data_IF_822626008208
#
_entry.id   IF_822626008208
#
_cell.length_a   1.000
_cell.length_b   1.000
_cell.length_c   1.000
_cell.angle_alpha   90.00
_cell.angle_beta   90.00
_cell.angle_gamma   90.00
#
_symmetry.space_group_name_H-M   'P 1'
#
loop_
_entity.id
_entity.type
_entity.pdbx_description
1 polymer ?
#
# COMPACT_ATOMS: atom_id res chain seq x y z
N UNK A 1 -38.71 39.14 29.22
CA UNK A 1 -37.88 39.01 28.30
C UNK A 1 -36.85 37.72 29.34
N UNK A 2 -36.77 36.97 28.88
CA UNK A 2 -35.34 35.59 29.29
C UNK A 2 -35.76 33.97 28.72
N UNK A 3 -35.72 34.27 27.19
CA UNK A 3 -34.18 33.17 26.82
C UNK A 3 -34.58 31.57 26.73
N UNK A 4 -34.61 31.75 25.36
CA UNK A 4 -34.62 30.21 24.85
C UNK A 4 -33.19 29.55 25.17
N UNK A 5 -34.00 28.00 25.61
CA UNK A 5 -32.59 27.04 25.81
C UNK A 5 -33.34 26.24 24.76
N UNK A 6 -32.26 26.47 23.48
CA UNK A 6 -32.30 25.45 22.24
C UNK A 6 -31.26 24.76 22.58
N UNK A 7 -31.59 23.14 22.66
CA UNK A 7 -30.42 22.33 22.92
C UNK A 7 -30.53 21.44 21.65
N UNK A 8 -29.03 22.44 20.82
CA UNK A 8 -28.66 21.77 20.05
C UNK A 8 -28.03 20.74 19.91
N UNK A 9 -28.47 19.12 20.06
CA UNK A 9 -27.86 18.23 19.86
C UNK A 9 -26.86 18.15 18.36
N UNK A 10 -25.51 18.52 18.80
CA UNK A 10 -25.15 17.75 17.80
C UNK A 10 -24.42 16.98 17.98
N UNK A 11 -24.78 15.80 16.97
CA UNK A 11 -24.19 14.49 16.50
C UNK A 11 -23.41 14.64 16.15
N UNK A 12 -21.94 14.86 16.74
CA UNK A 12 -20.54 14.59 15.87
C UNK A 12 -20.33 13.22 15.52
N UNK A 13 -21.00 12.82 14.53
CA UNK A 13 -20.78 11.64 14.11
C UNK A 13 -19.75 11.53 13.48
N UNK A 14 -17.98 11.11 14.36
CA UNK A 14 -16.72 11.50 13.76
C UNK A 14 -16.63 10.16 12.97
N UNK A 15 -16.34 10.64 11.85
CA UNK A 15 -15.26 10.31 10.56
C UNK A 15 -15.09 8.41 10.72
N UNK A 16 -15.11 8.06 9.60
CA UNK A 16 -14.91 6.81 9.54
C UNK A 16 -13.54 7.01 9.34
N UNK A 17 -12.39 6.47 10.42
CA UNK A 17 -11.10 6.57 10.18
C UNK A 17 -10.71 5.48 9.60
N UNK A 18 -10.29 5.63 8.20
CA UNK A 18 -9.70 4.54 7.41
C UNK A 18 -8.37 4.46 7.74
N UNK A 19 -7.80 3.50 7.98
CA UNK A 19 -6.55 3.25 8.45
C UNK A 19 -5.93 3.67 7.59
N UNK A 20 -4.74 4.75 7.88
CA UNK A 20 -3.83 5.54 6.98
C UNK A 20 -2.21 4.58 7.04
N UNK A 21 -2.12 4.22 5.62
CA UNK A 21 -1.01 3.48 5.10
C UNK A 21 -0.20 4.25 4.02
N UNK A 22 -0.27 5.56 3.85
CA UNK A 22 0.41 6.37 2.95
C UNK A 22 2.18 6.65 3.95
N UNK A 23 2.75 7.12 3.12
CA UNK A 23 4.08 7.14 3.23
C UNK A 23 4.90 6.26 2.82
N UNK A 24 6.28 6.50 2.87
CA UNK A 24 7.37 5.31 2.48
C UNK A 24 7.76 4.40 3.17
N UNK A 25 7.72 2.80 2.96
CA UNK A 25 7.82 1.87 3.95
C UNK A 25 9.09 0.73 3.22
N UNK A 26 9.28 0.06 3.91
CA UNK A 26 10.27 -1.08 3.79
C UNK A 26 9.05 -2.39 3.38
N UNK A 27 9.16 -3.16 2.25
CA UNK A 27 8.83 -3.87 2.02
C UNK A 27 8.73 -5.32 1.46
N UNK A 28 8.28 -6.63 2.38
CA UNK A 28 8.21 -7.68 2.58
C UNK A 28 9.20 -8.15 1.00
N UNK A 29 8.09 -7.67 0.02
CA UNK A 29 8.17 -8.19 -1.69
C UNK A 29 7.66 -6.98 -2.43
N UNK A 30 8.72 -6.93 -3.58
CA UNK A 30 7.84 -5.54 -4.40
C UNK A 30 5.93 -6.13 -4.94
N UNK A 31 4.94 -5.16 -4.50
CA UNK A 31 4.46 -5.38 -5.60
C UNK A 31 3.41 -5.69 -6.52
N UNK A 32 4.05 -6.52 -7.06
CA UNK A 32 3.59 -7.31 -8.90
C UNK A 32 2.79 -8.73 -8.61
N UNK A 33 2.82 -9.41 -8.06
CA UNK A 33 2.16 -10.75 -7.91
C UNK A 33 0.66 -10.46 -7.38
N UNK A 34 0.01 -11.36 -8.49
CA UNK A 34 -1.42 -12.00 -8.05
C UNK A 34 -1.84 -12.75 -7.49
N UNK A 35 -0.86 -13.59 -7.13
CA UNK A 35 -0.55 -14.79 -6.03
C UNK A 35 -0.16 -14.59 -4.63
N UNK A 36 0.30 -13.30 -4.36
CA UNK A 36 0.62 -12.80 -2.96
C UNK A 36 -0.24 -13.01 -2.22
N UNK A 37 -0.16 -13.31 -1.05
CA UNK A 37 -1.17 -13.80 -0.11
C UNK A 37 -0.99 -12.46 1.20
N UNK A 38 -0.05 -12.05 1.31
CA UNK A 38 0.57 -10.93 2.35
C UNK A 38 1.72 -9.96 1.75
N UNK A 39 1.61 -8.80 2.72
CA UNK A 39 2.38 -7.95 2.42
C UNK A 39 3.04 -7.76 3.69
N UNK A 40 3.92 -7.26 4.46
CA UNK A 40 4.34 -6.79 5.32
C UNK A 40 5.18 -5.42 5.43
N UNK A 41 4.59 -4.39 5.72
CA UNK A 41 5.50 -2.85 5.26
C UNK A 41 5.89 -2.21 6.59
N UNK A 42 7.25 -2.42 7.18
CA UNK A 42 7.84 -1.85 8.34
C UNK A 42 8.41 -0.41 8.02
N UNK A 43 8.55 0.39 9.39
CA UNK A 43 9.02 1.54 8.97
C UNK A 43 10.25 1.90 8.26
N UNK A 44 10.42 3.30 7.45
CA UNK A 44 11.43 3.44 6.97
C UNK A 44 12.64 4.24 7.17
N UNK A 45 13.42 3.24 6.76
CA UNK A 45 15.03 3.54 7.88
C UNK A 45 15.60 3.66 6.74
N UNK A 46 16.95 4.09 6.98
CA UNK A 46 18.40 4.69 6.29
C UNK A 46 18.72 3.35 5.51
N UNK A 47 18.08 2.32 5.55
CA UNK A 47 18.73 1.35 4.62
C UNK A 47 18.48 1.66 3.05
N UNK A 48 19.54 1.48 2.25
CA UNK A 48 19.70 1.72 0.54
C UNK A 48 19.12 0.41 0.22
N UNK A 49 19.36 -0.51 0.66
CA UNK A 49 18.93 -2.01 -0.22
C UNK A 49 17.88 -2.77 0.51
N UNK A 50 16.80 -3.05 -0.43
CA UNK A 50 15.71 -4.01 -0.33
C UNK A 50 14.54 -3.46 -1.19
N UNK A 51 13.36 -3.87 -0.78
CA UNK A 51 12.19 -3.66 -1.58
C UNK A 51 11.26 -2.19 -0.41
N UNK A 52 10.68 -1.34 -1.10
CA UNK A 52 10.41 -0.17 -0.55
C UNK A 52 8.83 -0.49 -1.32
N UNK A 53 7.93 0.28 -0.81
CA UNK A 53 6.59 1.09 -1.70
C UNK A 53 6.66 2.64 -0.71
N UNK A 54 5.64 3.08 -2.04
CA UNK A 54 5.37 4.49 -1.29
C UNK A 54 3.96 4.70 -1.92
N UNK A 55 3.19 4.78 -0.72
CA UNK A 55 1.71 5.53 -0.75
C UNK A 55 1.72 6.77 -1.00
N UNK A 56 1.17 7.34 -1.71
CA UNK A 56 1.13 8.72 -2.05
C UNK A 56 -0.43 9.49 -1.66
N UNK A 57 -0.71 10.89 -1.28
CA UNK A 57 -1.97 11.31 -1.26
C UNK A 57 -2.77 11.36 -2.17
N UNK A 58 -2.51 10.94 -3.29
CA UNK A 58 -2.76 11.11 -4.92
C UNK A 58 -3.47 9.69 -5.26
N UNK A 59 -3.62 8.71 -4.35
CA UNK A 59 -4.22 7.38 -4.10
C UNK A 59 -3.57 6.48 -5.47
N UNK A 60 -2.19 6.94 -5.27
CA UNK A 60 -0.84 6.25 -6.04
C UNK A 60 -0.05 5.17 -5.02
N UNK A 61 0.17 4.25 -5.68
CA UNK A 61 1.51 3.76 -5.42
C UNK A 61 2.63 3.48 -6.40
N UNK A 62 4.27 3.33 -5.98
CA UNK A 62 5.65 2.83 -6.24
C UNK A 62 6.06 1.73 -5.63
N UNK A 63 6.49 0.35 -5.68
CA UNK A 63 7.24 -0.34 -5.11
C UNK A 63 7.95 -0.80 -6.12
N UNK A 64 9.48 -0.65 -5.63
CA UNK A 64 10.62 -1.06 -6.36
C UNK A 64 11.44 -1.51 -5.42
N UNK A 65 12.30 -2.69 -5.85
CA UNK A 65 13.72 -2.98 -5.31
C UNK A 65 15.25 -2.23 -5.10
N UNK A 66 15.87 -2.08 -4.49
CA UNK A 66 17.67 -1.43 -5.00
C UNK A 66 17.90 -2.82 -4.37
N UNK A 67 18.86 -3.03 -5.27
CA UNK A 67 19.88 -4.16 -4.28
C UNK A 67 21.47 -3.39 -5.03
N UNK A 68 22.39 -3.91 -4.43
CA UNK A 68 24.05 -3.33 -4.27
C UNK A 68 24.57 -3.53 -5.65
N UNK A 69 24.31 -4.46 -6.64
CA UNK A 69 24.64 -4.55 -7.90
C UNK A 69 24.20 -4.61 -9.05
N UNK A 70 24.55 -4.12 -9.99
CA UNK A 70 23.72 -3.84 -11.53
C UNK A 70 23.70 -4.64 -12.11
N UNK A 71 23.48 -6.40 -11.87
CA UNK A 71 23.41 -7.62 -12.64
C UNK A 71 21.89 -8.39 -11.54
N UNK A 72 21.36 -7.46 -10.90
CA UNK A 72 20.27 -7.86 -9.65
C UNK A 72 19.24 -7.61 -11.12
N UNK A 73 18.00 -8.75 -10.75
CA UNK A 73 16.54 -8.09 -10.90
C UNK A 73 16.03 -7.02 -10.08
N UNK A 74 15.68 -5.66 -10.91
CA UNK A 74 15.39 -4.84 -10.89
C UNK A 74 14.04 -4.90 -11.27
N UNK A 75 13.09 -4.60 -10.34
CA UNK A 75 11.63 -4.41 -10.49
C UNK A 75 11.09 -3.09 -10.35
N UNK A 76 10.04 -2.31 -10.83
CA UNK A 76 9.42 -0.97 -10.67
C UNK A 76 8.33 -1.55 -10.67
N UNK A 77 7.39 -1.57 -9.57
CA UNK A 77 5.82 -1.44 -9.90
C UNK A 77 4.99 -0.07 -9.28
N UNK A 78 3.91 0.38 -10.72
CA UNK A 78 3.70 1.89 -10.47
C UNK A 78 1.74 1.01 -10.31
N UNK A 79 1.46 1.63 -9.54
CA UNK A 79 -0.47 1.33 -9.51
C UNK A 79 -1.13 2.17 -8.76
N UNK A 80 -2.36 1.92 -8.70
CA UNK A 80 -3.41 2.77 -7.46
C UNK A 80 -3.89 1.97 -6.56
N UNK A 81 -4.42 2.58 -5.62
CA UNK A 81 -4.84 1.70 -4.18
C UNK A 81 -6.10 2.64 -3.84
N UNK A 82 -7.00 2.02 -3.43
CA UNK A 82 -8.49 2.49 -2.45
C UNK A 82 -8.64 2.13 -1.28
N UNK A 83 -8.27 2.84 0.07
CA UNK A 83 -8.68 2.64 1.46
C UNK A 83 -10.02 2.79 0.99
N UNK A 84 -10.94 1.82 2.36
CA UNK A 84 -11.93 1.15 2.36
C UNK A 84 -12.21 0.82 3.66
N UNK A 85 -12.40 1.47 5.07
CA UNK A 85 -12.32 1.07 6.48
C UNK A 85 -11.12 0.92 6.97
N UNK A 86 -11.07 -0.95 6.99
CA UNK A 86 -9.59 -1.40 7.28
C UNK A 86 -9.26 -2.40 6.42
N UNK A 87 -9.24 -1.77 5.01
CA UNK A 87 -8.66 -2.68 3.83
C UNK A 87 -8.27 -1.70 2.91
N UNK A 88 -7.71 -2.59 2.00
CA UNK A 88 -6.83 -1.43 0.49
C UNK A 88 -7.03 -2.24 -0.57
N UNK A 89 -7.64 -2.02 -1.32
CA UNK A 89 -7.40 -2.43 -2.81
C UNK A 89 -6.51 -1.91 -3.78
N UNK A 90 -6.04 -2.84 -4.11
CA UNK A 90 -4.22 -2.81 -4.97
C UNK A 90 -4.55 -2.85 -6.49
N UNK A 91 -4.41 -1.94 -7.76
CA UNK A 91 -4.66 -1.84 -9.00
C UNK A 91 -3.39 -1.77 -9.63
N UNK A 92 -2.63 -2.62 -10.24
CA UNK A 92 -0.98 -2.58 -10.86
C UNK A 92 -1.53 -1.82 -12.65
N UNK A 93 -0.93 -0.72 -12.14
CA UNK A 93 -0.90 0.19 -13.84
C UNK A 93 0.12 -0.25 -14.41
N UNK A 94 1.38 -0.84 -14.17
CA UNK A 94 2.15 -1.08 -15.16
C UNK A 94 3.88 -1.32 -14.17
N UNK A 95 4.50 -2.66 -14.65
CA UNK A 95 5.33 -3.12 -14.73
C UNK A 95 6.51 -3.33 -15.00
N UNK A 96 7.60 -2.52 -14.78
CA UNK A 96 9.00 -1.92 -15.35
C UNK A 96 9.78 -3.73 -14.53
N UNK A 97 10.73 -3.85 -15.66
CA UNK A 97 11.91 -4.48 -15.41
C UNK A 97 13.12 -4.96 -15.75
N UNK A 98 14.47 -4.95 -15.81
CA UNK A 98 15.43 -4.83 -16.52
C UNK A 98 15.97 -6.41 -16.96
N UNK A 99 16.53 -6.64 -17.83
CA UNK A 99 16.95 -8.00 -18.48
C UNK A 99 17.57 -8.87 -17.73
N UNK A 100 17.74 -8.38 -16.25
CA UNK A 100 18.00 -9.77 -15.54
C UNK A 100 16.82 -10.30 -14.24
N UNK A 101 16.09 -9.79 -14.61
CA UNK A 101 14.51 -10.43 -14.16
C UNK A 101 13.96 -11.88 -15.11
N UNK A 102 14.55 -12.87 -15.00
CA UNK A 102 14.05 -14.39 -15.70
C UNK A 102 12.49 -14.47 -15.13
N UNK A 103 11.96 -14.80 -16.21
CA UNK A 103 10.25 -15.31 -16.71
C UNK A 103 9.15 -14.29 -16.00
N UNK A 104 10.14 -12.95 -15.61
CA UNK A 104 8.51 -11.60 -15.23
C UNK A 104 7.80 -11.47 -16.92
N UNK A 105 6.86 -11.84 -16.67
CA UNK A 105 5.66 -11.09 -18.00
C UNK A 105 5.44 -9.76 -17.87
N UNK A 106 5.55 -8.91 -18.56
CA UNK A 106 4.45 -7.98 -18.91
C UNK A 106 3.38 -7.33 -17.61
N UNK A 107 2.95 -6.83 -16.75
CA UNK A 107 1.61 -6.58 -15.89
C UNK A 107 1.43 -5.58 -16.39
N UNK A 108 -0.13 -5.31 -17.34
CA UNK A 108 -0.69 -4.05 -17.24
C UNK A 108 -1.77 -4.04 -16.75
N UNK A 109 -2.67 -2.67 -16.38
CA UNK A 109 -4.14 -2.79 -15.61
C UNK A 109 -4.33 -3.68 -14.95
N UNK A 110 -3.64 -4.00 -14.06
CA UNK A 110 -3.93 -5.62 -13.26
C UNK A 110 -4.30 -5.79 -12.15
N UNK A 111 -5.62 -6.02 -11.69
CA UNK A 111 -5.87 -6.00 -10.18
C UNK A 111 -5.54 -6.94 -9.26
N UNK A 112 -4.62 -6.30 -8.29
CA UNK A 112 -4.22 -7.37 -7.43
C UNK A 112 -5.09 -8.19 -6.32
N UNK A 113 -6.37 -7.76 -5.84
CA UNK A 113 -6.89 -7.90 -4.93
C UNK A 113 -7.01 -6.60 -4.48
N UNK A 114 -7.67 -7.53 -3.12
CA UNK A 114 -8.37 -6.87 -1.80
C UNK A 114 -7.61 -7.07 -0.43
N UNK A 115 -7.02 -6.00 0.36
CA UNK A 115 -6.04 -6.51 1.41
C UNK A 115 -6.96 -6.20 2.57
N UNK A 116 -6.68 -6.82 3.77
CA UNK A 116 -7.12 -6.32 4.86
C UNK A 116 -5.81 -5.66 5.78
N UNK A 117 -6.00 -4.89 6.46
CA UNK A 117 -4.71 -3.67 6.48
C UNK A 117 -5.16 -3.81 8.57
N UNK A 118 -3.88 -4.40 8.77
CA UNK A 118 -4.08 -4.57 10.56
C UNK A 118 -2.10 -3.84 10.64
N UNK A 119 -2.53 -3.07 11.69
CA UNK A 119 -1.14 -2.81 12.50
C UNK A 119 -0.32 -3.54 13.66
N UNK A 120 0.37 -4.01 13.69
CA UNK A 120 1.24 -4.90 15.09
C UNK A 120 2.62 -4.50 15.21
N UNK A 121 2.63 -3.90 15.79
CA UNK A 121 3.58 -2.91 16.39
C UNK A 121 4.05 -1.63 15.70
N UNK A 122 5.18 -1.55 14.59
CA UNK A 122 5.21 -0.71 14.08
C UNK A 122 4.90 -0.85 12.73
N UNK A 123 4.73 -1.88 12.23
CA UNK A 123 4.39 -2.19 11.15
C UNK A 123 2.73 -2.40 10.93
N UNK A 124 2.56 -2.42 9.16
CA UNK A 124 1.27 -2.72 8.72
C UNK A 124 1.51 -4.16 7.97
N UNK A 125 0.81 -4.77 8.35
CA UNK A 125 0.55 -6.50 7.26
C UNK A 125 -0.83 -6.10 6.71
N UNK A 126 -0.26 -5.94 5.15
CA UNK A 126 -1.83 -6.34 4.28
C UNK A 126 -1.93 -7.64 4.05
N UNK A 127 -2.90 -8.29 4.43
CA UNK A 127 -3.65 -9.82 4.21
C UNK A 127 -4.00 -9.99 3.19
N UNK A 128 -4.40 -10.63 1.91
CA UNK A 128 -5.41 -10.63 0.94
C UNK A 128 -6.72 -11.62 1.44
N UNK A 129 -7.50 -10.65 0.76
CA UNK A 129 -9.00 -11.63 1.60
C UNK A 129 -9.42 -12.50 0.28
N UNK A 130 -9.12 -13.32 0.70
CA UNK A 130 -9.52 -14.66 0.29
C UNK A 130 -10.92 -14.92 -0.08
N UNK A 131 -11.10 -15.08 -1.69
CA UNK A 131 -12.70 -14.85 -2.11
C UNK A 131 -13.51 -16.80 -1.77
#
# INVERSE_FOLDING_TARGET
MKTLFSYFCLLFITTVNAQDIRGTWIISSVIHNKEAEEYILSPRTDMRWGSFIEFTDLNTFTSYNSWPCGNDCFITSKGRYNLSNNTVSLFLNSLEYNVYCKELKPLKDTDLGVFTITHKDDNIILKKVKK
#
